data_IF_647631282056
#
_entry.id   IF_647631282056
#
_cell.length_a   1.000
_cell.length_b   1.000
_cell.length_c   1.000
_cell.angle_alpha   90.00
_cell.angle_beta   90.00
_cell.angle_gamma   90.00
#
_symmetry.space_group_name_H-M   'P 1'
#
loop_
_entity.id
_entity.type
_entity.pdbx_description
1 polymer ?
#
# COMPACT_ATOMS: atom_id res chain seq x y z
N UNK A 1 3.12 13.22 9.37
CA UNK A 1 4.00 12.88 8.19
C UNK A 1 3.36 11.68 8.08
N UNK A 2 2.82 11.56 6.90
CA UNK A 2 1.58 10.41 5.91
C UNK A 2 2.60 9.83 5.29
N UNK A 3 3.71 8.66 6.27
CA UNK A 3 4.91 8.45 4.55
C UNK A 3 3.91 7.50 3.31
N UNK A 4 4.23 8.13 2.33
CA UNK A 4 2.87 7.92 1.07
C UNK A 4 3.99 6.73 0.40
N UNK A 5 4.07 5.16 -0.05
CA UNK A 5 4.47 4.03 -0.69
C UNK A 5 4.73 4.37 -1.96
N UNK A 6 5.77 4.87 -1.82
CA UNK A 6 6.08 5.38 -3.49
C UNK A 6 7.51 4.11 -4.50
N UNK A 7 6.93 4.10 -5.42
CA UNK A 7 7.56 3.43 -6.16
C UNK A 7 7.66 3.53 -7.63
N UNK A 8 8.99 3.40 -8.76
CA UNK A 8 9.46 3.93 -9.65
C UNK A 8 8.83 2.71 -10.32
N UNK A 9 7.77 3.04 -11.81
CA UNK A 9 7.70 2.19 -12.66
C UNK A 9 8.89 1.84 -13.51
N UNK A 10 8.91 0.52 -13.44
CA UNK A 10 9.76 -0.17 -14.28
C UNK A 10 9.24 -0.22 -15.84
N UNK A 11 8.32 -0.33 -16.77
CA UNK A 11 7.14 -0.40 -17.10
C UNK A 11 6.71 0.64 -17.49
N UNK A 12 5.81 0.92 -18.79
CA UNK A 12 4.72 1.84 -18.97
C UNK A 12 2.83 1.15 -18.54
N UNK A 13 2.06 2.54 -17.72
CA UNK A 13 0.88 1.43 -16.67
C UNK A 13 0.63 0.97 -17.71
N UNK A 14 0.54 0.74 -19.05
CA UNK A 14 -0.32 -0.10 -20.53
C UNK A 14 -0.02 -1.28 -20.53
N UNK A 15 1.55 -1.37 -20.23
CA UNK A 15 1.92 -2.40 -20.45
C UNK A 15 2.31 -3.69 -19.26
N UNK A 16 1.74 -3.54 -18.21
CA UNK A 16 1.16 -4.34 -16.91
C UNK A 16 -0.02 -5.13 -17.29
N UNK A 17 0.58 -6.38 -16.77
CA UNK A 17 -0.48 -7.33 -17.28
C UNK A 17 -0.70 -7.70 -16.36
N UNK A 18 -0.46 -7.52 -14.50
CA UNK A 18 -0.80 -7.80 -13.47
C UNK A 18 -1.22 -6.53 -12.50
N UNK A 19 -1.93 -5.69 -12.98
CA UNK A 19 -2.20 -4.55 -12.26
C UNK A 19 -3.12 -4.56 -11.37
N UNK A 20 -4.08 -5.92 -11.03
CA UNK A 20 -4.18 -6.33 -9.39
C UNK A 20 -4.00 -6.36 -8.63
N UNK A 21 -2.54 -6.79 -8.55
CA UNK A 21 -1.41 -7.37 -7.62
C UNK A 21 -0.39 -6.43 -7.60
N UNK A 22 -0.11 -5.40 -8.45
CA UNK A 22 0.67 -3.94 -8.60
C UNK A 22 -0.25 -2.73 -8.15
N UNK A 23 -0.02 -2.04 -6.96
CA UNK A 23 -0.75 -0.96 -6.36
C UNK A 23 -0.15 0.39 -6.97
N UNK A 24 1.02 0.50 -7.03
CA UNK A 24 1.91 1.67 -7.89
C UNK A 24 0.93 1.53 -10.08
N UNK A 25 1.14 0.32 -10.53
CA UNK A 25 0.58 0.16 -11.28
C UNK A 25 -0.81 0.50 -11.31
N UNK A 26 -1.93 0.05 -10.56
CA UNK A 26 -2.85 -0.20 -10.72
C UNK A 26 -3.32 1.76 -10.41
N UNK A 27 -2.55 2.27 -9.38
CA UNK A 27 -2.85 3.52 -9.97
C UNK A 27 -2.60 4.46 -11.23
N UNK A 28 -1.34 4.31 -11.39
CA UNK A 28 -0.96 5.28 -12.70
C UNK A 28 -1.70 4.98 -13.91
N UNK A 29 -1.88 3.55 -13.84
CA UNK A 29 -3.08 3.37 -15.25
C UNK A 29 -4.38 4.42 -14.79
N UNK A 30 -4.96 3.94 -13.48
CA UNK A 30 -6.02 4.99 -13.37
C UNK A 30 -5.83 6.67 -13.30
N UNK A 31 -4.66 7.49 -12.58
CA UNK A 31 -4.94 8.55 -12.88
C UNK A 31 -4.72 9.21 -14.50
N UNK A 32 -3.80 8.25 -15.28
CA UNK A 32 -3.63 8.45 -16.58
C UNK A 32 -5.15 8.09 -17.66
N UNK A 33 -5.81 7.30 -16.84
CA UNK A 33 -7.36 7.16 -17.81
C UNK A 33 -8.21 8.50 -16.90
N UNK A 34 -8.17 9.12 -16.18
CA UNK A 34 -8.40 10.65 -15.38
C UNK A 34 -7.98 11.42 -16.24
N UNK A 35 -7.13 11.65 -16.83
CA UNK A 35 -6.28 12.78 -17.65
C UNK A 35 -5.44 13.82 -16.86
N UNK A 36 -5.51 13.49 -15.53
CA UNK A 36 -5.03 14.68 -14.47
C UNK A 36 -3.54 14.87 -14.30
N UNK A 37 -3.11 13.18 -14.73
CA UNK A 37 -1.94 12.93 -14.57
C UNK A 37 -0.99 11.48 -15.89
N UNK A 38 0.18 11.81 -16.23
CA UNK A 38 0.70 11.33 -17.17
C UNK A 38 1.85 10.82 -16.83
N UNK A 39 1.70 9.30 -16.05
CA UNK A 39 2.73 8.99 -16.07
C UNK A 39 3.07 7.30 -16.82
N UNK A 40 4.58 7.77 -17.06
CA UNK A 40 5.16 6.68 -18.23
C UNK A 40 6.26 5.87 -17.41
N UNK A 41 6.76 5.31 -18.29
CA UNK A 41 8.29 4.29 -17.69
C UNK A 41 9.45 5.09 -16.75
N UNK A 42 9.88 5.26 -15.82
CA UNK A 42 10.64 5.57 -14.99
C UNK A 42 9.98 6.82 -14.02
N UNK A 43 8.63 6.78 -14.23
CA UNK A 43 8.44 7.69 -13.31
C UNK A 43 7.98 7.05 -11.51
N UNK A 44 8.06 8.27 -10.67
CA UNK A 44 7.40 7.66 -9.58
C UNK A 44 6.21 7.61 -9.04
N UNK A 45 5.27 6.45 -8.84
CA UNK A 45 4.21 6.73 -8.25
C UNK A 45 3.89 6.32 -7.02
N UNK A 46 3.22 7.57 -6.16
CA UNK A 46 2.73 7.24 -4.86
C UNK A 46 1.59 7.18 -4.41
N UNK A 47 1.21 6.17 -3.98
CA UNK A 47 0.08 5.81 -3.32
C UNK A 47 0.27 5.69 -1.55
N UNK A 48 -1.61 5.68 -1.11
CA UNK A 48 -1.64 5.03 -0.15
C UNK A 48 -2.78 3.79 0.00
N UNK A 49 -3.15 2.89 0.76
CA UNK A 49 -4.22 1.91 0.93
C UNK A 49 -5.22 2.72 1.86
N UNK A 50 -6.21 2.44 1.07
CA UNK A 50 -7.46 3.18 1.95
C UNK A 50 -8.27 1.65 2.25
N UNK A 51 -9.32 2.15 3.34
CA UNK A 51 -9.94 1.46 3.69
C UNK A 51 -11.43 1.81 2.98
N UNK A 52 -11.98 1.10 1.84
CA UNK A 52 -13.04 1.74 1.07
C UNK A 52 -14.63 1.29 1.01
N UNK A 53 -14.34 -0.26 2.09
CA UNK A 53 -15.19 -0.89 2.35
C UNK A 53 -15.79 -1.78 1.36
N UNK A 54 -14.55 -2.22 0.38
CA UNK A 54 -15.45 -3.04 -1.36
C UNK A 54 -14.75 -4.40 -0.79
N UNK A 55 -14.17 -5.09 0.02
CA UNK A 55 -13.61 -5.75 0.20
C UNK A 55 -12.40 -6.33 -0.60
N UNK A 56 -12.48 -5.52 -1.65
CA UNK A 56 -11.22 -5.74 -2.44
C UNK A 56 -9.12 -5.98 -1.55
N UNK A 57 -8.74 -6.80 -2.64
CA UNK A 57 -7.27 -6.60 -2.68
C UNK A 57 -6.72 -5.72 -2.28
N UNK A 58 -5.64 -5.12 -1.09
CA UNK A 58 -5.16 -3.91 -1.13
C UNK A 58 -4.54 -3.22 -2.01
N UNK A 59 -3.95 -4.19 -2.97
CA UNK A 59 -3.33 -3.30 -4.17
C UNK A 59 -4.63 -2.97 -5.42
N UNK A 60 -5.90 -2.81 -5.08
CA UNK A 60 -6.92 -2.68 -5.49
C UNK A 60 -7.49 -1.15 -5.00
N UNK A 61 -7.14 -1.19 -3.49
CA UNK A 61 -7.68 -0.01 -2.95
C UNK A 61 -6.53 1.03 -2.52
N UNK A 62 -5.93 0.90 -3.68
CA UNK A 62 -4.54 1.81 -3.52
C UNK A 62 -5.15 2.90 -4.47
N UNK A 63 -4.51 4.32 -3.68
CA UNK A 63 -5.00 5.43 -4.05
C UNK A 63 -4.03 6.70 -3.71
N UNK A 64 -3.97 7.52 -4.84
CA UNK A 64 -2.78 8.83 -4.66
C UNK A 64 -3.32 9.72 -3.38
N UNK A 65 -3.13 10.14 -3.58
CA UNK A 65 -3.05 11.99 -1.88
C UNK A 65 -3.94 12.75 -2.39
N UNK A 66 -4.00 12.40 -3.77
CA UNK A 66 -4.70 13.76 -4.40
C UNK A 66 -6.21 13.20 -4.32
N UNK A 67 -6.64 12.12 -4.43
CA UNK A 67 -7.74 11.05 -4.67
C UNK A 67 -8.14 11.37 -3.00
N UNK A 68 -7.33 10.95 -2.25
CA UNK A 68 -8.00 11.03 -0.74
C UNK A 68 -8.18 11.91 -0.17
N UNK A 69 -7.46 13.82 -0.87
CA UNK A 69 -7.77 14.99 -0.26
C UNK A 69 -9.18 15.02 -0.77
N UNK A 70 -9.56 14.77 -1.88
CA UNK A 70 -10.99 15.14 -2.65
C UNK A 70 -12.05 14.01 -2.36
N UNK A 71 -11.67 12.80 -1.30
CA UNK A 71 -12.80 11.83 -1.17
C UNK A 71 -12.82 11.79 0.84
N UNK A 72 -13.29 12.52 1.41
CA UNK A 72 -13.36 12.19 2.42
C UNK A 72 -13.92 10.99 3.38
N UNK A 73 -14.27 10.31 2.06
CA UNK A 73 -14.96 8.84 2.60
C UNK A 73 -13.94 7.97 2.57
N UNK A 74 -12.66 8.25 1.77
CA UNK A 74 -11.78 6.96 2.16
C UNK A 74 -10.67 7.56 3.33
N UNK A 75 -10.71 6.05 4.26
CA UNK A 75 -10.04 6.18 5.25
C UNK A 75 -8.62 5.07 5.33
N UNK A 76 -7.83 5.62 5.60
CA UNK A 76 -6.19 5.15 5.85
C UNK A 76 -6.54 3.26 6.59
N UNK A 77 -5.98 2.39 5.57
CA UNK A 77 -6.40 0.81 6.08
C UNK A 77 -5.07 1.10 7.54
N UNK A 78 -4.91 1.06 8.39
CA UNK A 78 -4.35 1.63 9.51
C UNK A 78 -3.67 -0.47 9.73
N UNK A 79 -4.55 -1.38 9.30
CA UNK A 79 -4.45 -2.68 9.90
C UNK A 79 -3.56 -3.10 9.01
N UNK A 80 -3.43 -2.70 7.45
CA UNK A 80 -2.80 -3.26 6.45
C UNK A 80 -1.19 -2.80 6.69
N UNK A 81 -1.07 -1.52 6.60
CA UNK A 81 0.28 -1.27 6.96
C UNK A 81 0.68 -1.26 8.73
N UNK A 82 0.21 -2.10 9.72
CA UNK A 82 0.53 -2.43 10.45
C UNK A 82 1.27 -4.19 10.46
N UNK A 83 0.76 -4.98 9.41
CA UNK A 83 1.04 -6.32 9.35
C UNK A 83 2.02 -6.20 8.16
N UNK A 84 2.06 -5.19 7.23
CA UNK A 84 2.54 -5.53 5.85
C UNK A 84 4.13 -4.25 5.86
N UNK A 85 3.74 -3.03 6.20
CA UNK A 85 5.17 -2.09 6.76
C UNK A 85 5.50 -2.64 8.17
N UNK A 86 5.07 -2.03 8.97
CA UNK A 86 4.99 -2.13 10.69
C UNK A 86 5.75 -3.56 11.61
N UNK A 87 4.93 -4.52 11.10
CA UNK A 87 5.19 -6.02 11.44
C UNK A 87 6.46 -6.87 10.74
N UNK A 88 6.94 -6.62 9.66
CA UNK A 88 7.61 -7.74 9.15
C UNK A 88 8.88 -6.78 9.20
N UNK A 89 8.93 -5.38 9.72
CA UNK A 89 10.12 -4.41 9.95
C UNK A 89 10.88 -4.74 11.21
N UNK A 90 9.71 -4.64 12.27
CA UNK A 90 10.02 -5.39 13.46
C UNK A 90 10.33 -6.94 13.55
N UNK A 91 9.90 -7.67 12.98
CA UNK A 91 10.41 -9.05 13.25
C UNK A 91 11.76 -9.21 12.69
N UNK A 92 12.16 -8.38 11.49
CA UNK A 92 13.50 -8.54 11.32
C UNK A 92 14.33 -8.02 12.10
N UNK A 93 14.05 -7.20 13.22
CA UNK A 93 15.00 -6.01 13.70
C UNK A 93 15.25 -7.39 15.04
N UNK A 94 14.27 -8.00 15.09
CA UNK A 94 14.20 -8.78 16.74
C UNK A 94 14.19 -10.64 16.20
N UNK A 95 14.42 -11.12 14.92
CA UNK A 95 15.02 -12.31 14.27
C UNK A 95 16.73 -12.42 14.76
N UNK A 96 17.01 -12.05 15.35
CA UNK A 96 18.48 -12.20 16.30
C UNK A 96 17.90 -12.67 17.62
N UNK A 97 16.75 -12.51 18.20
CA UNK A 97 17.04 -12.31 19.85
C UNK A 97 16.36 -13.72 19.48
N UNK A 98 16.85 -14.63 20.30
CA UNK A 98 16.43 -16.15 20.55
C UNK A 98 15.10 -16.45 21.47
N UNK A 99 14.68 -15.26 22.37
CA UNK A 99 13.45 -15.14 22.71
C UNK A 99 12.43 -14.81 22.40
N UNK A 100 12.22 -14.21 21.01
CA UNK A 100 11.23 -12.99 20.36
C UNK A 100 10.63 -14.27 19.80
N UNK A 101 9.39 -13.80 19.67
CA UNK A 101 8.50 -15.05 18.51
C UNK A 101 7.51 -13.74 17.73
N UNK A 102 7.47 -14.23 16.91
CA UNK A 102 6.56 -13.12 15.61
C UNK A 102 4.73 -13.06 15.89
N UNK A 103 4.54 -14.22 16.43
CA UNK A 103 3.44 -14.25 17.60
C UNK A 103 3.23 -13.16 18.45
N UNK A 104 4.51 -12.85 19.11
CA UNK A 104 4.13 -12.46 20.55
C UNK A 104 4.42 -10.84 19.91
N UNK A 105 4.90 -10.28 18.97
CA UNK A 105 5.14 -9.18 18.47
C UNK A 105 3.60 -8.84 17.38
N UNK A 106 2.97 -9.74 16.92
CA UNK A 106 2.00 -9.22 16.85
C UNK A 106 0.54 -9.13 17.77
N UNK A 107 0.90 -9.78 18.49
CA UNK A 107 -0.54 -9.39 19.73
C UNK A 107 0.19 -8.31 20.24
N UNK A 108 1.26 -7.75 20.45
CA UNK A 108 2.05 -6.32 21.18
C UNK A 108 1.27 -5.24 20.49
N UNK A 109 1.68 -5.73 18.95
CA UNK A 109 0.71 -4.53 17.28
C UNK A 109 -0.92 -4.54 17.77
N UNK A 110 -1.44 -5.28 18.80
CA UNK A 110 -2.83 -5.42 19.10
C UNK A 110 -3.35 -6.28 17.58
N UNK A 111 -2.82 -7.07 17.45
CA UNK A 111 -3.54 -8.28 16.29
C UNK A 111 -3.66 -9.29 17.04
N UNK A 112 -5.22 -9.33 17.67
CA UNK A 112 -5.56 -10.33 18.03
C UNK A 112 -5.75 -11.44 16.67
N UNK A 113 -4.87 -12.67 16.89
CA UNK A 113 -5.37 -13.88 16.36
C UNK A 113 -6.54 -14.41 16.54
N UNK A 114 -7.78 -14.21 15.98
CA UNK A 114 -8.90 -15.26 16.42
C UNK A 114 -9.37 -15.69 14.67
#
# INVERSE_FOLDING_TARGET
>A
MTECTSIQLTRDPSEYTDIKAQPHAAVARRLNASGKFHFHRGDTVSYIICEDGSGNSAAQRAYHKSEITSRSELTIDTLYYLAHQVHPVVCRLCEPIEETDAVQIAEALGRSFV
#
